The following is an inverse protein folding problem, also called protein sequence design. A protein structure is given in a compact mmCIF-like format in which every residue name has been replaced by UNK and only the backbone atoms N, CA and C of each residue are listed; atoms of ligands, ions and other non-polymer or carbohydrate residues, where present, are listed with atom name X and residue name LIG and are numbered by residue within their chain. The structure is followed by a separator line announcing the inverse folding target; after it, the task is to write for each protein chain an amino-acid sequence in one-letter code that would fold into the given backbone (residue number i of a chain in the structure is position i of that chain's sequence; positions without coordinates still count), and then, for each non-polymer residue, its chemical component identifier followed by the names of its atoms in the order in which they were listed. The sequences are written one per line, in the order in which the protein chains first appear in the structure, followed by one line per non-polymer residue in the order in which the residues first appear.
data_IF_825555048945
#
_entry.id   IF_825555048945
#
_cell.length_a   1.000
_cell.length_b   1.000
_cell.length_c   1.000
_cell.angle_alpha   90.00
_cell.angle_beta   90.00
_cell.angle_gamma   90.00
#
_symmetry.space_group_name_H-M   'P 1'
#
loop_
_entity.id
_entity.type
_entity.pdbx_description
1 polymer ?
#
# COMPACT_ATOMS: atom_id res chain seq x y z
N UNK A 1 -12.81 -7.80 12.53
CA UNK A 1 -12.61 -7.56 14.24
C UNK A 1 -13.80 -7.40 15.36
N UNK A 2 -14.89 -7.91 15.06
CA UNK A 2 -15.44 -8.55 16.20
C UNK A 2 -15.77 -9.89 16.80
N UNK A 3 -14.64 -10.91 15.50
CA UNK A 3 -14.94 -11.80 15.59
C UNK A 3 -14.23 -12.33 17.10
N UNK A 4 -14.22 -13.95 17.72
CA UNK A 4 -14.07 -13.95 18.92
C UNK A 4 -12.25 -14.33 18.71
N UNK A 5 -12.09 -14.80 17.38
CA UNK A 5 -10.56 -14.83 16.96
C UNK A 5 -10.00 -13.55 16.00
N UNK A 6 -9.74 -12.34 16.49
CA UNK A 6 -9.53 -11.46 16.03
C UNK A 6 -8.15 -11.46 15.10
N UNK A 7 -7.83 -11.19 14.10
CA UNK A 7 -6.57 -10.96 13.45
C UNK A 7 -5.91 -9.76 14.46
N UNK A 8 -4.54 -10.06 14.55
CA UNK A 8 -3.91 -8.97 14.99
C UNK A 8 -3.05 -8.23 14.40
N UNK A 9 -2.89 -8.21 12.84
CA UNK A 9 -2.28 -7.31 12.02
C UNK A 9 -3.38 -7.60 10.66
N UNK A 10 -3.62 -6.49 9.86
CA UNK A 10 -4.28 -6.33 8.34
C UNK A 10 -3.94 -5.62 7.69
N UNK A 11 -3.52 -6.27 6.32
CA UNK A 11 -2.54 -5.65 5.31
C UNK A 11 -3.94 -5.50 4.38
N UNK A 12 -4.09 -4.00 4.13
CA UNK A 12 -4.99 -2.66 3.37
C UNK A 12 -4.52 -2.99 1.88
N UNK A 13 -5.39 -3.24 0.78
CA UNK A 13 -5.41 -2.94 -0.63
C UNK A 13 -4.76 -1.76 -1.01
N UNK A 14 -5.12 -0.73 -0.25
CA UNK A 14 -4.38 0.54 -0.46
C UNK A 14 -4.80 1.72 0.66
N UNK A 15 -4.01 2.75 0.55
CA UNK A 15 -3.46 3.38 1.97
C UNK A 15 -5.07 4.37 2.12
N UNK A 16 -5.78 4.44 1.16
CA UNK A 16 -7.13 4.46 1.56
C UNK A 16 -8.11 4.15 2.18
N UNK A 17 -8.17 2.66 2.05
CA UNK A 17 -8.48 1.11 3.19
C UNK A 17 -7.92 1.23 3.86
N UNK A 18 -6.87 1.64 4.40
CA UNK A 18 -6.18 1.45 5.46
C UNK A 18 -6.05 2.90 6.69
N UNK A 19 -6.70 3.95 5.66
CA UNK A 19 -7.01 4.87 6.90
C UNK A 19 -8.27 4.56 7.40
N UNK A 20 -9.93 4.12 6.47
CA UNK A 20 -10.96 2.85 7.20
C UNK A 20 -10.42 2.47 7.93
N UNK A 21 -10.05 1.42 7.95
CA UNK A 21 -9.41 0.64 8.56
C UNK A 21 -8.82 1.48 10.14
N UNK A 22 -8.02 2.47 10.60
CA UNK A 22 -7.80 2.83 11.23
C UNK A 22 -9.00 3.67 12.07
N UNK A 23 -9.98 3.99 11.36
CA UNK A 23 -11.52 4.45 11.90
C UNK A 23 -12.46 3.53 12.59
N UNK A 24 -12.69 2.43 12.32
CA UNK A 24 -13.08 0.91 12.45
C UNK A 24 -12.37 0.34 13.71
N UNK A 25 -10.88 0.53 13.81
CA UNK A 25 -10.07 0.09 14.92
C UNK A 25 -10.45 1.09 16.09
N UNK A 26 -10.24 2.33 16.01
CA UNK A 26 -10.64 4.01 16.86
C UNK A 26 -12.11 3.33 16.75
N UNK A 27 -13.09 3.25 16.82
CA UNK A 27 -14.53 2.73 17.12
C UNK A 27 -14.67 1.69 17.75
N UNK A 28 -14.15 0.61 17.76
CA UNK A 28 -13.77 -0.29 18.52
C UNK A 28 -12.78 -0.06 20.12
N UNK A 29 -11.93 0.87 20.30
CA UNK A 29 -11.53 1.18 21.22
C UNK A 29 -9.99 0.14 20.96
N UNK A 30 -9.54 0.22 19.63
CA UNK A 30 -8.35 -0.80 19.55
C UNK A 30 -7.16 0.06 19.34
N UNK A 31 -6.23 -0.32 19.19
CA UNK A 31 -4.89 0.53 19.43
C UNK A 31 -4.14 0.10 17.84
N UNK A 32 -3.37 1.13 17.44
CA UNK A 32 -2.69 0.56 16.10
C UNK A 32 -1.18 1.01 16.70
N UNK A 33 -0.23 0.08 16.48
CA UNK A 33 -0.11 -1.15 15.94
C UNK A 33 -0.36 -2.29 17.75
N UNK A 34 -0.64 -1.45 18.88
CA UNK A 34 -0.51 -2.45 19.89
C UNK A 34 -1.53 -4.05 19.83
N UNK A 35 -2.52 -3.64 19.79
CA UNK A 35 -3.84 -4.15 19.41
C UNK A 35 -4.12 -4.53 17.56
N UNK A 36 -3.96 -4.17 17.14
CA UNK A 36 -3.69 -4.82 15.25
C UNK A 36 -2.88 -3.97 14.75
N UNK A 37 -1.84 -4.37 13.92
CA UNK A 37 -1.04 -3.63 13.35
C UNK A 37 -1.53 -3.54 11.91
N UNK A 38 -1.55 -2.44 11.15
CA UNK A 38 -1.72 -2.12 9.80
C UNK A 38 -1.03 -1.83 8.95
N UNK A 39 -1.31 -2.54 8.00
CA UNK A 39 -0.17 -2.52 6.47
C UNK A 39 -1.14 -1.92 5.13
N UNK A 40 -0.79 -0.71 4.53
CA UNK A 40 -1.37 0.12 3.48
C UNK A 40 -0.47 -0.55 2.30
N UNK A 41 -0.43 0.34 1.12
CA UNK A 41 0.01 -0.14 -0.46
C UNK A 41 -0.69 1.32 -1.09
N UNK A 42 0.67 1.47 -1.87
CA UNK A 42 0.84 3.04 -2.69
C UNK A 42 2.09 3.89 -2.02
N UNK A 43 2.03 4.12 -0.65
CA UNK A 43 2.80 5.14 -0.51
C UNK A 43 2.23 6.50 -0.48
N UNK A 44 0.45 6.66 -0.61
CA UNK A 44 0.40 7.60 -0.87
C UNK A 44 0.37 8.73 0.17
N UNK A 45 1.29 9.41 -0.08
CA UNK A 45 2.26 10.47 1.41
C UNK A 45 1.09 11.08 2.11
N UNK A 46 0.13 11.71 1.29
CA UNK A 46 -0.97 12.70 2.35
C UNK A 46 -1.77 11.74 3.12
N UNK A 47 -1.60 10.82 2.74
CA UNK A 47 -2.76 9.49 3.74
C UNK A 47 -1.20 9.01 4.78
N UNK A 48 -0.34 8.05 4.34
CA UNK A 48 -0.02 7.33 5.15
C UNK A 48 1.44 8.17 5.88
N UNK A 49 1.70 9.50 5.31
CA UNK A 49 2.69 10.04 6.18
C UNK A 49 1.81 10.80 7.15
N UNK A 50 0.32 10.66 7.11
CA UNK A 50 -0.39 11.80 7.41
C UNK A 50 -1.29 10.96 8.64
N UNK A 51 -1.51 9.89 8.87
CA UNK A 51 -2.22 9.07 10.14
C UNK A 51 -1.37 9.33 11.26
N UNK A 52 -2.06 8.49 12.41
CA UNK A 52 -1.57 8.84 13.15
C UNK A 52 -1.89 7.41 13.97
N UNK A 53 -1.44 6.21 14.40
CA UNK A 53 0.39 6.46 14.16
C UNK A 53 0.60 6.29 12.38
N UNK A 54 1.94 6.85 11.94
CA UNK A 54 2.07 6.81 10.66
C UNK A 54 2.30 5.42 9.91
N UNK A 55 1.37 4.88 8.73
CA UNK A 55 1.21 3.98 8.14
C UNK A 55 2.23 3.33 7.70
N UNK A 56 2.47 1.90 7.70
CA UNK A 56 3.74 1.90 6.93
C UNK A 56 3.09 1.12 5.43
N UNK A 57 3.88 0.87 4.52
CA UNK A 57 2.81 0.65 3.39
C UNK A 57 4.44 0.54 2.25
N UNK A 58 3.81 -0.40 1.18
CA UNK A 58 4.28 -0.62 0.17
C UNK A 58 4.65 0.71 -0.87
N UNK A 59 5.63 0.90 -1.40
CA UNK A 59 5.90 2.27 -2.37
C UNK A 59 5.39 1.55 -3.55
N UNK A 60 4.22 2.31 -4.53
CA UNK A 60 4.16 1.92 -5.50
C UNK A 60 4.70 2.61 -6.27
N UNK A 61 5.76 2.33 -7.33
CA UNK A 61 6.77 3.26 -8.05
C UNK A 61 6.15 3.41 -9.28
N UNK A 62 4.99 5.20 -9.32
CA UNK A 62 4.46 5.68 -10.19
C UNK A 62 4.76 6.14 -11.54
N UNK A 63 6.14 6.87 -11.10
CA UNK A 63 6.81 7.41 -12.07
C UNK A 63 7.73 6.63 -13.01
N UNK A 64 8.88 5.43 -11.89
CA UNK A 64 9.34 4.39 -12.63
C UNK A 64 8.29 3.72 -13.66
N UNK A 65 7.12 3.31 -13.53
CA UNK A 65 6.42 2.65 -13.89
C UNK A 65 5.80 3.16 -14.93
N UNK A 66 5.51 4.52 -15.18
CA UNK A 66 5.20 5.42 -16.23
C UNK A 66 6.25 5.83 -17.42
N UNK A 67 7.81 5.58 -17.01
CA UNK A 67 8.69 6.00 -17.45
C UNK A 67 8.62 4.90 -18.18
N UNK A 68 9.32 3.26 -17.59
CA UNK A 68 9.39 2.15 -18.25
C UNK A 68 8.05 2.36 -19.37
N UNK A 69 6.61 2.35 -19.30
CA UNK A 69 5.71 2.47 -19.88
C UNK A 69 6.26 3.27 -21.49
N UNK A 70 5.97 4.58 -21.17
CA UNK A 70 6.50 5.53 -22.18
C UNK A 70 7.73 5.01 -23.27
N UNK A 71 8.75 4.40 -22.35
CA UNK A 71 9.91 3.74 -22.89
C UNK A 71 10.16 2.70 -23.98
N UNK A 72 9.00 1.56 -23.18
CA UNK A 72 8.99 0.28 -24.23
C UNK A 72 7.62 0.97 -25.64
N UNK A 73 6.66 1.54 -25.09
CA UNK A 73 5.93 2.60 -26.70
C UNK A 73 6.90 2.85 -27.60
N UNK A 74 7.77 3.77 -27.03
CA UNK A 74 9.20 4.64 -28.52
C UNK A 74 9.85 3.56 -28.85
N UNK A 75 10.21 2.84 -28.09
CA UNK A 75 11.09 1.49 -28.68
C UNK A 75 10.91 0.83 -29.82
N UNK A 76 9.99 0.55 -29.62
CA UNK A 76 8.44 -0.02 -30.75
C UNK A 76 8.18 -1.38 -30.57
N UNK A 77 8.66 -2.20 -29.78
CA UNK A 77 8.93 -3.14 -29.53
C UNK A 77 7.36 -3.65 -29.04
N UNK A 78 6.11 -2.65 -28.92
CA UNK A 78 4.75 -2.85 -28.41
C UNK A 78 4.02 -3.40 -30.22
N UNK A 79 4.85 -2.80 -31.37
CA UNK A 79 4.55 -3.14 -32.25
C UNK A 79 4.36 -4.69 -33.03
N UNK A 80 5.55 -5.48 -31.88
CA UNK A 80 5.20 -6.65 -32.29
C UNK A 80 4.48 -7.53 -32.07
N UNK A 81 3.62 -7.10 -31.29
CA UNK A 81 2.18 -8.33 -30.58
C UNK A 81 2.43 -8.75 -29.64
N UNK A 82 3.93 -8.97 -29.38
CA UNK A 82 4.03 -10.37 -28.00
C UNK A 82 3.49 -9.78 -26.88
N UNK A 83 3.01 -10.33 -26.28
CA UNK A 83 2.93 -10.04 -24.82
C UNK A 83 4.10 -9.55 -23.54
N UNK A 84 4.13 -8.48 -23.07
CA UNK A 84 5.58 -8.07 -21.97
C UNK A 84 4.95 -8.43 -20.44
N UNK A 85 5.92 -8.67 -19.94
CA UNK A 85 5.34 -8.89 -18.57
C UNK A 85 7.22 -7.94 -17.76
N UNK A 86 6.93 -6.92 -16.52
CA UNK A 86 7.77 -6.11 -16.68
C UNK A 86 7.30 -6.03 -15.17
N UNK A 87 8.29 -6.55 -13.86
CA UNK A 87 7.55 -6.99 -12.50
C UNK A 87 8.61 -5.01 -11.83
N UNK A 88 8.06 -4.52 -11.37
CA UNK A 88 8.79 -3.28 -10.86
C UNK A 88 8.90 -3.53 -9.42
N UNK A 89 9.99 -3.05 -8.86
CA UNK A 89 10.34 -3.12 -7.51
C UNK A 89 9.50 -2.12 -6.92
N UNK A 90 8.56 -2.64 -5.68
CA UNK A 90 8.04 -2.18 -4.67
C UNK A 90 8.62 -1.69 -3.22
N UNK A 91 9.14 -1.63 -2.72
CA UNK A 91 9.72 -1.27 -1.60
C UNK A 91 8.77 -1.18 -0.24
N UNK A 92 9.12 -2.06 1.01
CA UNK A 92 8.30 -1.68 2.06
C UNK A 92 8.21 -0.32 2.27
N UNK A 93 7.83 0.74 3.01
CA UNK A 93 8.20 1.60 3.95
C UNK A 93 7.66 1.56 4.73
N UNK A 94 8.67 1.10 6.11
CA UNK A 94 8.31 0.80 7.33
C UNK A 94 8.17 1.87 8.36
N UNK A 95 6.97 2.08 8.76
CA UNK A 95 6.73 3.18 9.60
C UNK A 95 5.86 2.67 11.11
N UNK A 96 5.47 3.57 11.97
CA UNK A 96 5.10 3.00 13.32
C UNK A 96 3.40 2.25 13.22
N UNK A 97 2.88 1.93 12.36
CA UNK A 97 1.65 1.14 12.12
C UNK A 97 1.97 -0.52 12.09
N UNK A 98 2.79 -0.53 11.88
CA UNK A 98 3.30 -2.28 12.08
C UNK A 98 4.81 -2.52 12.31
#
# INVERSE_FOLDING_TARGET
LELPNRPTAVFCGNDRTALGCYGALSDLGLRVPDDVAVVGFDNFIDISGGTWPPLTTVQLPHYDMGRWAVEYILSGHAASGEPVQHLATCPLIIRESA
#
